data_IF_656090560597
#
_entry.id   IF_656090560597
#
_cell.length_a   1.000
_cell.length_b   1.000
_cell.length_c   1.000
_cell.angle_alpha   90.00
_cell.angle_beta   90.00
_cell.angle_gamma   90.00
#
_symmetry.space_group_name_H-M   'P 1'
#
loop_
_entity.id
_entity.type
_entity.pdbx_description
1 polymer ?
#
# COMPACT_ATOMS: atom_id res chain seq x y z
N UNK A 1 45.72 -12.45 9.55
CA UNK A 1 44.13 -12.26 9.90
C UNK A 1 43.18 -12.75 8.48
N UNK A 2 42.93 -14.35 9.05
CA UNK A 2 41.94 -15.25 7.91
C UNK A 2 40.20 -14.07 8.28
N UNK A 3 40.04 -13.88 6.37
CA UNK A 3 38.91 -12.94 6.70
C UNK A 3 38.09 -14.83 5.98
N UNK A 4 37.22 -14.98 7.41
CA UNK A 4 36.08 -16.05 7.10
C UNK A 4 35.34 -15.48 6.06
N UNK A 5 35.15 -16.05 4.71
CA UNK A 5 34.46 -15.59 3.97
C UNK A 5 33.39 -16.70 4.11
N UNK A 6 31.65 -16.47 5.42
CA UNK A 6 31.28 -16.82 5.53
C UNK A 6 30.34 -17.52 4.20
N UNK A 7 30.13 -18.34 3.39
CA UNK A 7 29.41 -18.41 1.97
C UNK A 7 28.35 -18.46 2.24
N UNK A 8 27.30 -17.47 2.24
CA UNK A 8 26.03 -16.49 2.20
C UNK A 8 25.66 -17.49 0.75
N UNK A 9 24.46 -17.99 0.65
CA UNK A 9 23.48 -18.25 0.02
C UNK A 9 22.17 -17.31 -0.55
N UNK A 10 21.85 -16.94 -1.28
CA UNK A 10 20.54 -16.21 -1.22
C UNK A 10 19.53 -17.35 -1.06
N UNK A 11 17.82 -16.95 -0.54
CA UNK A 11 16.95 -17.23 -0.24
C UNK A 11 15.98 -17.03 -0.74
N UNK A 12 14.85 -17.59 -0.43
CA UNK A 12 13.59 -16.56 -0.49
C UNK A 12 13.22 -15.61 -1.78
N UNK A 13 13.14 -14.68 -1.53
CA UNK A 13 12.89 -13.41 -2.95
C UNK A 13 14.73 -12.79 -3.19
N UNK A 14 15.20 -13.08 -2.60
CA UNK A 14 16.77 -12.68 -2.86
C UNK A 14 17.27 -13.67 -4.02
N UNK A 15 17.22 -14.80 -3.66
CA UNK A 15 17.17 -16.08 -5.04
C UNK A 15 16.13 -15.99 -6.13
N UNK A 16 15.28 -15.69 -5.74
CA UNK A 16 14.32 -15.48 -6.76
C UNK A 16 14.93 -14.33 -7.91
N UNK A 17 14.91 -12.74 -7.31
CA UNK A 17 15.78 -11.84 -8.04
C UNK A 17 16.85 -12.18 -8.39
N UNK A 18 18.26 -12.60 -8.11
CA UNK A 18 19.26 -13.41 -8.59
C UNK A 18 18.74 -14.13 -10.01
N UNK A 19 18.42 -15.07 -9.61
CA UNK A 19 17.72 -16.27 -10.57
C UNK A 19 17.18 -14.98 -12.17
N UNK A 20 16.08 -14.70 -11.76
CA UNK A 20 16.06 -13.85 -12.77
C UNK A 20 16.09 -12.35 -13.43
N UNK A 21 17.22 -12.72 -12.91
CA UNK A 21 17.90 -11.02 -13.21
C UNK A 21 16.98 -9.81 -12.90
N UNK A 22 16.19 -9.63 -11.82
CA UNK A 22 15.28 -9.03 -11.25
C UNK A 22 15.47 -7.92 -10.82
N UNK A 23 15.74 -6.45 -11.47
CA UNK A 23 16.15 -5.52 -10.65
C UNK A 23 15.19 -4.61 -9.91
N UNK A 24 15.47 -3.69 -9.07
CA UNK A 24 14.65 -2.36 -8.82
C UNK A 24 13.37 -2.20 -7.45
N UNK A 25 13.26 -3.24 -7.20
CA UNK A 25 11.96 -3.03 -6.01
C UNK A 25 12.75 -4.52 -4.96
N UNK A 26 13.47 -3.36 -3.79
CA UNK A 26 13.54 -4.00 -2.73
C UNK A 26 12.38 -4.19 -1.87
N UNK A 27 12.63 -5.70 -0.80
CA UNK A 27 12.01 -5.87 0.09
C UNK A 27 12.17 -5.18 1.40
N UNK A 28 11.37 -5.21 2.27
CA UNK A 28 11.87 -5.27 3.73
C UNK A 28 12.50 -5.90 4.84
N UNK A 29 12.28 -7.23 3.94
CA UNK A 29 13.41 -8.40 4.61
C UNK A 29 14.13 -9.00 3.29
N UNK A 30 15.05 -9.52 3.06
CA UNK A 30 16.31 -10.34 2.75
C UNK A 30 16.62 -11.61 3.43
N UNK A 31 16.43 -12.77 2.82
CA UNK A 31 17.42 -14.08 3.66
C UNK A 31 18.39 -14.32 2.77
N UNK A 32 19.38 -14.50 3.57
CA UNK A 32 20.67 -15.78 3.14
C UNK A 32 20.34 -16.44 4.09
N UNK A 33 21.25 -17.98 3.40
CA UNK A 33 21.61 -19.27 4.47
C UNK A 33 22.92 -19.37 4.42
N UNK A 34 23.57 -19.73 5.70
CA UNK A 34 25.03 -19.87 5.80
C UNK A 34 25.17 -21.48 5.59
N UNK A 35 26.34 -22.15 5.14
CA UNK A 35 26.94 -23.18 5.07
C UNK A 35 27.44 -23.88 6.24
N UNK A 36 27.94 -22.80 7.24
CA UNK A 36 28.20 -23.53 8.21
C UNK A 36 28.46 -22.24 9.63
N UNK A 37 27.45 -21.32 9.24
CA UNK A 37 27.24 -20.08 10.08
C UNK A 37 26.06 -20.57 11.44
N UNK A 38 25.78 -19.94 12.34
CA UNK A 38 24.59 -19.41 13.06
C UNK A 38 23.76 -18.51 12.60
N UNK A 39 22.92 -18.86 13.24
CA UNK A 39 21.70 -17.47 12.47
C UNK A 39 21.65 -16.26 13.04
N UNK A 40 22.38 -15.27 12.74
CA UNK A 40 21.48 -14.13 12.76
C UNK A 40 21.20 -12.63 12.39
N UNK A 41 20.52 -11.86 12.47
CA UNK A 41 19.69 -10.93 11.78
C UNK A 41 20.25 -9.46 11.94
N UNK A 42 20.48 -8.59 10.99
CA UNK A 42 20.80 -6.90 10.82
C UNK A 42 19.90 -6.76 10.38
N UNK A 43 19.60 -5.46 11.71
CA UNK A 43 18.29 -4.13 11.07
C UNK A 43 18.87 -3.01 10.65
N UNK A 44 18.77 -2.07 9.59
CA UNK A 44 19.16 -0.85 9.49
C UNK A 44 17.95 0.00 8.38
N UNK A 45 17.85 0.95 8.92
CA UNK A 45 16.72 1.72 7.99
C UNK A 45 15.28 1.35 8.11
N UNK A 46 14.93 0.05 8.56
CA UNK A 46 14.06 -0.67 8.60
C UNK A 46 14.19 -2.10 7.17
N UNK A 47 15.15 -1.92 6.79
CA UNK A 47 15.49 -3.43 6.01
C UNK A 47 15.99 -4.68 7.47
N UNK A 48 15.42 -5.69 7.17
CA UNK A 48 15.84 -6.74 7.96
C UNK A 48 16.83 -7.94 7.04
N UNK A 49 18.33 -8.00 7.13
CA UNK A 49 18.92 -9.31 6.24
C UNK A 49 19.17 -9.60 7.30
N UNK A 50 18.63 -11.32 7.21
CA UNK A 50 18.37 -12.41 8.17
C UNK A 50 19.38 -13.49 7.58
N UNK A 51 20.19 -14.07 8.16
CA UNK A 51 20.83 -14.99 7.99
C UNK A 51 20.50 -16.71 8.54
N UNK A 52 20.00 -17.75 7.85
CA UNK A 52 19.58 -18.79 8.19
C UNK A 52 20.69 -19.60 8.54
N UNK A 53 20.33 -20.87 9.25
CA UNK A 53 21.06 -21.70 9.39
C UNK A 53 21.23 -22.80 8.12
N UNK A 54 22.13 -23.87 7.85
CA UNK A 54 22.24 -24.49 6.52
C UNK A 54 20.78 -25.35 6.42
N UNK A 55 20.08 -25.92 7.06
CA UNK A 55 19.23 -26.46 7.14
C UNK A 55 18.07 -26.02 6.54
N UNK A 56 17.90 -24.72 6.50
CA UNK A 56 16.82 -23.67 6.11
C UNK A 56 16.96 -23.70 4.37
N UNK A 57 17.66 -24.22 3.87
CA UNK A 57 17.77 -24.23 2.61
C UNK A 57 16.81 -24.79 1.79
N UNK A 58 16.18 -24.09 0.57
CA UNK A 58 15.20 -24.75 0.12
C UNK A 58 15.03 -25.66 -0.66
N UNK A 59 16.49 -25.59 -1.10
CA UNK A 59 16.71 -26.45 -2.72
C UNK A 59 17.13 -25.51 -3.65
N UNK A 60 16.77 -25.90 -4.59
CA UNK A 60 16.63 -25.03 -5.94
C UNK A 60 15.24 -24.57 -7.24
N UNK A 61 14.65 -25.30 -6.47
CA UNK A 61 13.20 -25.18 -6.97
C UNK A 61 12.96 -23.70 -6.86
N UNK A 62 12.29 -23.24 -7.61
CA UNK A 62 11.41 -21.86 -7.61
C UNK A 62 10.53 -21.94 -6.78
N UNK A 63 9.26 -23.28 -6.68
CA UNK A 63 8.60 -22.80 -6.23
C UNK A 63 8.61 -23.21 -4.41
N UNK A 64 9.76 -23.97 -3.97
CA UNK A 64 10.49 -24.10 -2.57
C UNK A 64 11.19 -22.53 -2.11
N UNK A 65 11.41 -21.98 -2.94
CA UNK A 65 12.18 -20.06 -2.64
C UNK A 65 10.80 -19.33 -2.64
N UNK A 66 9.71 -19.47 -3.31
CA UNK A 66 8.51 -19.16 -3.26
C UNK A 66 8.17 -19.13 -1.95
N UNK A 67 7.69 -20.12 -1.70
CA UNK A 67 7.24 -20.95 -0.38
C UNK A 67 8.17 -20.12 0.75
N UNK A 68 9.08 -20.59 1.10
CA UNK A 68 10.04 -19.69 1.70
C UNK A 68 10.14 -18.49 2.23
N UNK A 69 10.03 -17.80 0.75
CA UNK A 69 10.14 -15.96 0.69
C UNK A 69 8.35 -15.68 1.22
N UNK A 70 7.67 -15.92 1.06
CA UNK A 70 5.74 -16.04 1.60
C UNK A 70 6.43 -16.45 3.56
N UNK A 71 6.80 -17.42 3.83
CA UNK A 71 7.59 -17.71 5.34
C UNK A 71 7.55 -17.06 5.91
N UNK A 72 9.04 -16.16 5.51
CA UNK A 72 10.12 -15.62 5.80
C UNK A 72 10.60 -14.24 5.67
N UNK A 73 10.23 -13.81 3.92
CA UNK A 73 10.64 -12.34 3.31
C UNK A 73 8.88 -11.72 4.01
N UNK A 74 7.91 -12.36 4.22
CA UNK A 74 6.62 -11.83 3.73
C UNK A 74 6.29 -11.71 2.60
N UNK A 75 4.63 -11.01 2.54
CA UNK A 75 4.27 -10.81 0.83
C UNK A 75 4.44 -9.60 0.12
N UNK A 76 5.04 -9.21 -0.70
CA UNK A 76 5.22 -8.51 -1.71
C UNK A 76 4.77 -8.88 -3.10
N UNK A 77 3.40 -8.26 -3.18
CA UNK A 77 2.84 -7.92 -4.27
C UNK A 77 3.16 -7.96 -5.34
N UNK A 78 4.10 -7.06 -5.82
CA UNK A 78 4.54 -5.97 -6.61
C UNK A 78 5.96 -7.15 -7.46
N UNK A 79 6.57 -7.61 -6.26
CA UNK A 79 8.43 -8.54 -6.33
C UNK A 79 7.09 -9.66 -6.70
N UNK A 80 5.77 -10.60 -6.32
CA UNK A 80 5.42 -11.67 -6.56
C UNK A 80 4.91 -11.42 -8.36
N UNK A 81 4.11 -10.13 -8.86
CA UNK A 81 4.30 -9.57 -10.39
C UNK A 81 5.09 -9.38 -11.14
N UNK A 82 6.24 -9.10 -10.62
CA UNK A 82 7.27 -9.65 -11.38
C UNK A 82 7.80 -11.06 -11.44
N UNK A 83 7.76 -11.75 -10.56
CA UNK A 83 8.20 -12.88 -10.85
C UNK A 83 7.35 -13.76 -11.21
N UNK A 84 6.11 -13.73 -11.28
CA UNK A 84 5.33 -14.74 -12.08
C UNK A 84 5.15 -14.39 -13.78
N UNK A 85 5.69 -13.15 -13.98
CA UNK A 85 6.18 -13.19 -15.29
C UNK A 85 7.60 -13.86 -15.85
N UNK A 86 8.10 -14.15 -15.12
CA UNK A 86 9.48 -14.94 -15.52
C UNK A 86 9.15 -16.49 -15.06
N UNK A 87 8.59 -16.82 -14.24
CA UNK A 87 8.49 -18.27 -13.61
C UNK A 87 7.33 -19.07 -14.78
N UNK A 88 7.48 -20.38 -15.22
CA UNK A 88 7.29 -21.06 -16.23
C UNK A 88 6.00 -21.19 -15.45
N UNK A 89 4.80 -21.62 -16.01
CA UNK A 89 3.36 -22.31 -15.85
C UNK A 89 3.91 -23.48 -15.51
N UNK A 90 4.22 -24.32 -16.20
CA UNK A 90 4.19 -26.07 -15.26
C UNK A 90 5.45 -25.82 -14.88
N UNK A 91 6.24 -25.65 -14.23
CA UNK A 91 7.07 -25.31 -12.78
C UNK A 91 6.14 -25.21 -11.34
N UNK A 92 5.28 -24.05 -12.01
CA UNK A 92 4.04 -23.65 -10.74
C UNK A 92 3.47 -24.72 -10.13
N UNK A 93 2.62 -25.14 -11.45
CA UNK A 93 1.93 -26.62 -11.46
C UNK A 93 2.22 -27.47 -11.17
N UNK A 94 3.25 -27.80 -11.64
CA UNK A 94 4.53 -28.81 -10.35
C UNK A 94 4.33 -28.84 -9.02
N UNK A 95 4.79 -27.80 -9.05
CA UNK A 95 4.88 -27.61 -7.52
C UNK A 95 3.44 -27.48 -6.37
N UNK A 96 2.29 -26.49 -7.08
CA UNK A 96 1.06 -26.87 -6.54
C UNK A 96 0.83 -28.21 -6.47
N UNK A 97 0.51 -28.82 -7.52
CA UNK A 97 0.11 -30.46 -7.28
C UNK A 97 0.87 -31.41 -6.42
N UNK A 98 2.49 -30.71 -6.10
CA UNK A 98 3.23 -32.00 -4.83
C UNK A 98 2.54 -31.48 -3.74
N UNK A 99 2.29 -30.27 -3.34
CA UNK A 99 1.54 -29.73 -2.16
C UNK A 99 0.31 -29.53 -2.38
N UNK A 100 -1.36 -29.64 -2.46
CA UNK A 100 -2.49 -29.51 -2.98
C UNK A 100 -2.74 -28.98 -1.74
N UNK A 101 -2.78 -29.45 -0.66
CA UNK A 101 -3.31 -28.45 0.58
C UNK A 101 -2.61 -28.05 1.29
N UNK A 102 -1.10 -27.54 1.22
CA UNK A 102 -0.13 -27.06 1.47
C UNK A 102 -1.20 -25.19 1.94
N UNK A 103 -0.57 -25.25 2.61
CA UNK A 103 -0.82 -23.24 3.25
C UNK A 103 -0.52 -22.39 1.81
N UNK A 104 0.91 -22.40 2.16
CA UNK A 104 1.73 -21.39 1.16
C UNK A 104 1.67 -21.89 -0.20
N UNK A 105 1.28 -23.36 -0.84
CA UNK A 105 0.75 -23.87 -2.33
C UNK A 105 0.16 -23.41 -2.93
N UNK A 106 -1.44 -22.72 -1.35
CA UNK A 106 -2.74 -22.53 -1.84
C UNK A 106 -2.44 -20.86 -1.69
N UNK A 107 -1.93 -20.30 -1.10
CA UNK A 107 -0.86 -19.36 -1.20
C UNK A 107 -0.58 -18.54 -2.47
N UNK A 108 0.40 -19.13 -2.90
CA UNK A 108 1.30 -18.92 -4.16
C UNK A 108 0.29 -19.07 -5.71
N UNK A 109 -0.68 -20.11 -5.61
CA UNK A 109 -1.27 -20.49 -6.82
C UNK A 109 -2.61 -19.38 -6.55
N UNK A 110 -2.88 -19.13 -5.87
CA UNK A 110 -4.26 -17.88 -5.62
C UNK A 110 -3.53 -16.21 -6.23
N UNK A 111 -2.26 -15.85 -5.44
CA UNK A 111 -1.42 -14.50 -6.00
C UNK A 111 -1.01 -15.07 -7.65
N UNK A 112 -0.74 -15.93 -7.77
CA UNK A 112 -0.64 -16.18 -9.13
C UNK A 112 -2.08 -15.51 -10.10
N UNK A 113 -2.63 -16.26 -9.86
CA UNK A 113 -4.01 -16.27 -10.39
C UNK A 113 -4.97 -14.85 -10.63
N UNK A 114 -4.57 -14.36 -8.82
CA UNK A 114 -4.97 -12.85 -8.85
C UNK A 114 -4.22 -11.72 -9.64
N UNK A 115 -3.04 -11.93 -9.53
CA UNK A 115 -2.13 -10.92 -10.12
C UNK A 115 -1.67 -11.00 -11.53
N UNK A 116 -1.26 -12.11 -12.40
CA UNK A 116 -1.27 -12.45 -13.80
C UNK A 116 -2.90 -12.63 -14.36
N UNK A 117 -3.61 -13.08 -13.83
CA UNK A 117 -5.48 -12.87 -14.64
C UNK A 117 -5.23 -14.40 -15.32
N UNK A 118 -4.13 -15.23 -14.91
CA UNK A 118 -3.63 -16.36 -15.84
C UNK A 118 -4.85 -17.37 -14.89
N UNK A 119 -5.66 -18.57 -14.91
CA UNK A 119 -5.59 -19.64 -14.59
C UNK A 119 -4.60 -20.50 -15.01
N UNK A 120 -4.15 -21.41 -13.65
CA UNK A 120 -3.19 -22.52 -13.79
C UNK A 120 -4.02 -23.65 -13.86
N UNK A 121 -3.42 -24.80 -14.76
CA UNK A 121 -3.77 -26.14 -14.71
C UNK A 121 -4.10 -27.33 -13.81
N UNK A 122 -4.60 -26.90 -12.37
CA UNK A 122 -4.84 -27.40 -11.34
C UNK A 122 -6.62 -27.26 -10.99
N UNK A 123 -6.85 -28.61 -10.74
CA UNK A 123 -8.43 -28.99 -10.66
C UNK A 123 -8.49 -28.38 -8.95
N UNK A 124 -9.82 -27.59 -8.92
CA UNK A 124 -10.33 -26.95 -7.38
C UNK A 124 -10.27 -28.00 -6.90
N UNK A 125 -10.07 -27.07 -5.45
CA UNK A 125 -9.76 -27.58 -4.38
C UNK A 125 -11.54 -28.30 -3.40
N UNK A 126 -11.59 -29.38 -3.60
CA UNK A 126 -13.20 -29.74 -2.95
C UNK A 126 -13.39 -30.15 -1.80
N UNK A 127 -11.82 -30.18 -1.21
CA UNK A 127 -11.98 -29.96 0.32
C UNK A 127 -10.95 -29.44 1.15
N UNK A 128 -10.80 -29.13 2.40
CA UNK A 128 -9.98 -28.00 3.15
C UNK A 128 -10.35 -27.41 3.81
N UNK A 129 -9.90 -26.33 4.48
CA UNK A 129 -10.16 -25.40 4.89
C UNK A 129 -9.83 -24.28 4.57
N UNK A 130 -10.22 -22.88 4.70
CA UNK A 130 -9.86 -21.53 4.33
C UNK A 130 -8.83 -20.79 5.01
N UNK A 131 -7.77 -20.77 4.21
CA UNK A 131 -6.76 -20.21 5.01
C UNK A 131 -6.52 -18.16 4.13
N UNK A 132 -6.48 -17.29 4.98
CA UNK A 132 -6.06 -15.91 4.43
C UNK A 132 -4.96 -16.02 3.19
N UNK A 133 -5.36 -15.43 2.45
CA UNK A 133 -4.42 -14.20 1.79
C UNK A 133 -3.13 -14.04 2.05
N UNK A 134 -3.44 -12.74 3.02
CA UNK A 134 -2.60 -12.50 4.56
C UNK A 134 -2.78 -12.75 5.66
N UNK A 135 -1.96 -12.72 6.61
CA UNK A 135 -2.03 -13.33 7.98
C UNK A 135 -2.37 -11.91 8.81
N UNK A 136 -3.36 -11.97 9.03
CA UNK A 136 -4.53 -10.73 9.71
C UNK A 136 -3.12 -10.65 11.18
N UNK A 137 -2.20 -11.35 11.08
CA UNK A 137 -1.75 -10.62 12.88
C UNK A 137 -0.42 -10.10 12.22
N UNK A 138 0.20 -10.14 10.66
CA UNK A 138 1.40 -9.97 10.47
C UNK A 138 0.82 -8.59 9.04
N UNK A 139 -0.11 -8.49 8.92
CA UNK A 139 -0.92 -6.91 7.98
C UNK A 139 -2.15 -6.95 8.34
N UNK A 140 -2.39 -5.24 8.65
CA UNK A 140 -3.45 -5.23 8.27
C UNK A 140 -4.68 -5.86 6.95
N UNK A 141 -5.67 -6.04 7.48
CA UNK A 141 -7.05 -7.24 5.95
C UNK A 141 -8.12 -6.63 6.30
N UNK A 142 -8.80 -6.89 5.21
CA UNK A 142 -10.64 -6.81 5.43
C UNK A 142 -10.97 -8.16 6.45
N UNK A 143 -11.60 -7.67 7.27
CA UNK A 143 -12.24 -8.62 8.18
C UNK A 143 -12.87 -10.08 8.00
N UNK A 144 -13.56 -9.51 7.29
CA UNK A 144 -14.62 -10.54 5.60
C UNK A 144 -14.24 -10.63 4.66
N UNK A 145 -12.72 -11.11 4.09
CA UNK A 145 -12.26 -11.40 2.90
C UNK A 145 -13.54 -12.17 2.21
N UNK A 146 -13.37 -12.30 0.46
CA UNK A 146 -14.09 -12.64 -0.03
C UNK A 146 -13.50 -14.22 -0.69
N UNK A 147 -14.38 -15.80 -1.00
CA UNK A 147 -13.89 -16.90 -0.73
C UNK A 147 -13.79 -16.74 -1.87
N UNK A 148 -12.40 -17.52 -2.26
CA UNK A 148 -12.22 -18.06 -3.40
C UNK A 148 -12.10 -19.44 -3.20
N UNK A 149 -12.97 -20.39 -3.95
CA UNK A 149 -13.00 -21.76 -3.61
C UNK A 149 -12.43 -22.89 -4.17
N UNK A 150 -12.20 -22.08 -5.83
CA UNK A 150 -10.80 -23.42 -5.78
C UNK A 150 -9.63 -23.04 -5.04
N UNK A 151 -9.13 -21.90 -4.51
CA UNK A 151 -8.21 -22.17 -4.33
C UNK A 151 -8.13 -22.57 -2.41
N UNK A 152 -9.67 -22.62 -1.98
CA UNK A 152 -9.51 -22.42 -0.79
C UNK A 152 -8.56 -21.20 0.17
N UNK A 153 -8.64 -19.79 -0.42
CA UNK A 153 -8.02 -18.62 -0.26
C UNK A 153 -9.15 -17.62 0.25
N UNK A 154 -9.11 -17.36 2.02
CA UNK A 154 -9.99 -15.79 2.03
C UNK A 154 -9.23 -14.90 1.19
N UNK A 155 -9.52 -14.28 0.16
CA UNK A 155 -9.19 -13.10 -0.39
C UNK A 155 -9.40 -11.94 0.72
N UNK A 156 -8.54 -11.53 1.41
CA UNK A 156 -8.91 -10.58 2.84
C UNK A 156 -7.87 -9.55 2.33
N UNK A 157 -7.21 -8.72 1.03
CA UNK A 157 -6.75 -8.30 0.57
C UNK A 157 -7.75 -6.92 0.30
N UNK A 158 -6.82 -5.75 0.97
CA UNK A 158 -6.76 -4.07 0.61
C UNK A 158 -7.57 -3.87 -0.89
N UNK A 159 -7.63 -4.17 -1.53
CA UNK A 159 -7.49 -3.65 -2.94
C UNK A 159 -7.28 -4.80 -3.82
N UNK A 160 -8.14 -4.15 -4.91
CA UNK A 160 -7.66 -5.32 -6.61
C UNK A 160 -6.40 -4.87 -7.05
N UNK A 161 -6.20 -6.26 -8.23
CA UNK A 161 -5.09 -6.21 -8.73
C UNK A 161 -4.88 -5.12 -8.81
N UNK A 162 -5.46 -3.67 -9.84
CA UNK A 162 -5.24 -2.43 -10.11
C UNK A 162 -4.73 -1.43 -9.56
N UNK A 163 -4.85 -1.69 -7.72
CA UNK A 163 -4.27 -1.15 -6.94
C UNK A 163 -4.38 -1.70 -5.53
N UNK A 164 -3.50 -2.83 -5.30
CA UNK A 164 -4.00 -3.68 -3.82
C UNK A 164 -2.69 -3.14 -3.05
N UNK A 165 -2.50 -2.30 -1.86
CA UNK A 165 -1.84 -1.80 -0.67
C UNK A 165 -1.38 -2.85 0.22
N UNK A 166 -0.34 -3.41 0.44
CA UNK A 166 -0.20 -4.17 1.31
C UNK A 166 0.95 -3.91 2.58
N UNK A 167 -0.28 -3.47 3.77
CA UNK A 167 0.01 -2.52 5.19
C UNK A 167 0.65 -3.68 5.86
N UNK A 168 2.00 -3.92 6.64
CA UNK A 168 2.46 -4.59 7.39
C UNK A 168 2.36 -4.24 9.09
N UNK A 169 1.66 -5.18 9.62
CA UNK A 169 1.20 -4.48 11.67
C UNK A 169 2.94 -4.83 11.82
N UNK A 170 3.29 -3.67 11.77
CA UNK A 170 4.86 -3.33 12.88
C UNK A 170 4.64 -3.18 14.17
N UNK A 171 5.15 -3.13 15.04
CA UNK A 171 4.75 -3.03 16.40
C UNK A 171 4.42 -1.82 16.66
N UNK A 172 4.91 -0.66 15.83
CA UNK A 172 5.16 0.86 15.73
C UNK A 172 3.14 1.47 15.51
N UNK A 173 2.67 0.45 14.34
CA UNK A 173 1.51 0.82 13.98
C UNK A 173 0.82 -0.04 14.89
N UNK A 174 0.82 -1.20 15.39
CA UNK A 174 0.18 -1.80 16.19
C UNK A 174 -0.22 -1.18 17.50
N UNK A 175 0.79 -0.26 18.38
CA UNK A 175 0.76 0.93 18.98
C UNK A 175 0.31 2.06 19.43
N UNK A 176 0.52 2.36 17.87
CA UNK A 176 -0.97 3.65 17.46
C UNK A 176 -2.12 3.30 17.08
N UNK A 177 -2.09 1.71 16.70
CA UNK A 177 -3.74 1.56 16.44
C UNK A 177 -4.08 1.47 17.59
N UNK A 178 -3.73 1.12 18.48
CA UNK A 178 -4.13 0.46 20.56
C UNK A 178 -4.29 1.95 21.04
N UNK A 179 -3.80 2.80 20.56
CA UNK A 179 -4.56 4.09 21.06
C UNK A 179 -5.77 4.27 20.72
N UNK A 180 -6.57 4.64 21.45
CA UNK A 180 -7.80 4.97 21.63
C UNK A 180 -8.03 6.52 21.01
N UNK A 181 -7.54 6.61 19.71
CA UNK A 181 -8.08 8.17 19.40
C UNK A 181 -9.16 8.72 19.01
N UNK A 182 -10.07 7.56 18.84
CA UNK A 182 -11.65 8.37 19.12
C UNK A 182 -11.96 8.90 20.37
N UNK A 183 -11.63 8.23 21.69
CA UNK A 183 -11.41 8.57 23.20
C UNK A 183 -10.90 9.42 23.45
N UNK A 184 -9.93 9.48 23.01
CA UNK A 184 -8.79 11.14 23.22
C UNK A 184 -9.39 12.25 22.64
N UNK A 185 -10.29 11.80 21.05
CA UNK A 185 -11.00 13.16 20.96
C UNK A 185 -12.65 13.43 21.07
N UNK A 186 -13.02 12.38 22.18
CA UNK A 186 -14.33 12.45 22.33
C UNK A 186 -13.59 13.39 23.88
N UNK A 187 -13.04 12.93 24.52
CA UNK A 187 -12.36 13.57 25.94
C UNK A 187 -12.06 14.84 26.03
N UNK A 188 -11.35 15.13 24.62
CA UNK A 188 -11.04 16.59 24.04
C UNK A 188 -12.18 17.60 23.97
N UNK A 189 -13.21 17.09 22.87
CA UNK A 189 -14.67 17.89 22.58
C UNK A 189 -15.69 17.87 23.45
N UNK A 190 -15.76 16.96 24.87
CA UNK A 190 -16.28 16.79 26.19
C UNK A 190 -15.62 18.01 27.25
N UNK A 191 -14.67 18.11 27.17
CA UNK A 191 -13.62 19.40 28.10
C UNK A 191 -14.01 20.68 27.18
N UNK A 192 -14.12 21.01 26.56
CA UNK A 192 -14.43 22.30 26.83
C UNK A 192 -15.84 22.77 25.86
N UNK A 193 -16.14 24.14 25.95
CA UNK A 193 -17.68 24.70 25.48
C UNK A 193 -17.50 24.11 23.99
N UNK A 194 -18.53 24.16 23.12
CA UNK A 194 -18.98 23.92 21.55
C UNK A 194 -18.28 25.35 21.03
N UNK A 195 -18.32 26.30 21.52
CA UNK A 195 -17.73 27.68 20.90
C UNK A 195 -16.45 27.61 20.63
N UNK A 196 -15.55 27.56 21.56
CA UNK A 196 -14.25 27.19 21.64
C UNK A 196 -13.28 26.68 20.87
N UNK A 197 -14.23 25.05 20.96
CA UNK A 197 -14.04 23.96 19.87
C UNK A 197 -13.92 24.56 18.26
N UNK A 198 -15.11 25.29 17.88
CA UNK A 198 -15.52 25.64 16.86
C UNK A 198 -14.52 26.77 16.78
N UNK A 199 -13.76 27.67 17.26
CA UNK A 199 -13.06 28.52 17.35
C UNK A 199 -11.92 28.25 17.04
N UNK A 200 -10.86 26.74 17.52
CA UNK A 200 -10.21 26.50 17.82
C UNK A 200 -10.04 25.51 16.01
N UNK A 201 -11.21 24.60 15.74
CA UNK A 201 -11.30 24.25 14.47
C UNK A 201 -10.86 25.08 13.08
N UNK A 202 -11.94 26.71 13.76
CA UNK A 202 -11.61 27.28 12.55
C UNK A 202 -9.97 27.72 12.54
N UNK A 203 -9.41 27.90 13.22
CA UNK A 203 -8.05 28.23 13.40
C UNK A 203 -6.75 27.05 12.93
N UNK A 204 -7.67 25.87 13.67
CA UNK A 204 -6.28 24.60 12.81
C UNK A 204 -6.53 24.62 11.72
N UNK A 205 -8.12 24.43 10.94
CA UNK A 205 -8.45 24.35 9.36
C UNK A 205 -7.34 25.77 8.76
N UNK A 206 -8.13 26.65 9.25
CA UNK A 206 -7.12 27.96 8.53
C UNK A 206 -5.15 28.18 8.75
N UNK A 207 -4.93 27.21 9.70
CA UNK A 207 -3.64 26.84 9.55
C UNK A 207 -2.99 25.87 9.22
N UNK A 208 -3.85 24.76 8.44
CA UNK A 208 -3.84 23.69 7.96
C UNK A 208 -3.79 24.26 6.30
N UNK A 209 -4.87 25.14 6.37
CA UNK A 209 -4.61 25.58 4.79
C UNK A 209 -3.56 26.41 4.74
N UNK A 210 -2.97 27.20 5.48
CA UNK A 210 -1.61 28.21 5.37
C UNK A 210 -0.83 27.45 5.03
N UNK A 211 -0.20 26.17 5.70
CA UNK A 211 0.79 25.01 5.74
C UNK A 211 0.65 24.29 4.46
N UNK A 212 -0.84 24.29 4.20
CA UNK A 212 -0.88 23.50 3.09
C UNK A 212 -0.66 24.06 1.80
N UNK A 213 -1.01 25.18 1.58
CA UNK A 213 -0.42 26.10 0.41
C UNK A 213 0.93 26.74 0.75
N UNK A 214 1.55 26.94 1.69
CA UNK A 214 2.54 27.16 1.39
C UNK A 214 3.83 26.13 1.23
N UNK A 215 3.48 24.81 1.57
CA UNK A 215 4.09 24.24 1.08
C UNK A 215 4.39 23.83 -0.44
N UNK A 216 2.94 24.11 -0.68
CA UNK A 216 3.24 23.90 -2.32
C UNK A 216 3.58 25.87 -2.95
N UNK A 217 4.38 26.52 -2.00
CA UNK A 217 4.99 27.73 -2.06
C UNK A 217 3.64 28.78 -2.38
N UNK A 218 2.77 28.65 -2.22
CA UNK A 218 1.59 29.26 -2.69
C UNK A 218 0.95 30.20 -1.94
N UNK A 219 0.93 31.57 -1.96
CA UNK A 219 0.12 32.52 -1.22
C UNK A 219 -1.24 32.57 -1.02
N UNK A 220 -1.61 31.84 0.21
CA UNK A 220 -3.49 31.82 -0.36
C UNK A 220 -3.93 33.28 0.11
N UNK A 221 -4.99 33.47 -0.97
CA UNK A 221 -5.87 34.52 -0.42
C UNK A 221 -7.13 34.16 0.26
N UNK A 222 -7.64 34.93 0.83
CA UNK A 222 -8.77 34.79 1.88
C UNK A 222 -9.54 33.65 1.50
N UNK A 223 -10.13 34.01 0.16
CA UNK A 223 -11.09 33.10 -0.35
C UNK A 223 -11.10 31.49 -1.13
N UNK A 224 -9.65 31.62 -1.28
CA UNK A 224 -9.01 30.10 -1.54
C UNK A 224 -9.06 29.05 0.07
N UNK A 225 -9.00 29.83 1.26
CA UNK A 225 -9.03 28.82 2.39
C UNK A 225 -10.09 29.07 2.77
N UNK A 226 -11.34 29.83 2.14
CA UNK A 226 -12.83 29.57 3.38
C UNK A 226 -12.90 29.02 2.08
N UNK A 227 -12.75 28.44 0.97
CA UNK A 227 -13.68 27.37 0.11
C UNK A 227 -12.75 26.03 0.61
N UNK A 228 -11.72 25.99 0.65
CA UNK A 228 -10.99 24.53 1.66
C UNK A 228 -11.69 24.23 2.97
N UNK A 229 -12.23 25.52 3.67
CA UNK A 229 -12.69 25.09 4.74
C UNK A 229 -13.93 24.81 4.92
N UNK A 230 -14.70 25.26 3.52
CA UNK A 230 -16.21 24.83 3.15
C UNK A 230 -16.16 23.31 3.12
N UNK A 231 -15.50 22.90 2.34
CA UNK A 231 -15.07 21.36 1.58
C UNK A 231 -14.93 20.52 2.76
N UNK A 232 -14.03 21.16 3.81
CA UNK A 232 -13.83 20.35 5.03
C UNK A 232 -15.14 20.36 6.00
N UNK A 233 -16.10 20.93 5.75
CA UNK A 233 -17.50 20.52 6.50
C UNK A 233 -18.14 19.46 5.37
N UNK A 234 -18.26 19.75 4.37
CA UNK A 234 -19.12 18.71 3.44
C UNK A 234 -18.26 17.18 3.61
N UNK A 235 -16.84 17.28 3.91
CA UNK A 235 -16.15 16.49 4.22
C UNK A 235 -16.86 14.88 5.41
N UNK A 236 -17.75 15.81 6.44
CA UNK A 236 -18.22 14.86 7.83
C UNK A 236 -19.57 14.04 6.55
N UNK A 237 -19.97 14.54 5.70
CA UNK A 237 -21.35 13.98 5.05
C UNK A 237 -21.60 13.45 3.73
N UNK A 238 -20.77 13.69 2.64
CA UNK A 238 -20.17 12.70 1.80
C UNK A 238 -19.09 12.40 1.85
N UNK A 239 -19.35 11.15 0.82
CA UNK A 239 -17.47 10.51 0.54
C UNK A 239 -17.21 11.17 -0.42
N UNK A 240 -16.22 11.32 -0.80
CA UNK A 240 -15.51 12.29 -1.61
C UNK A 240 -14.61 11.29 -2.82
N UNK A 241 -14.02 10.61 -1.93
CA UNK A 241 -13.12 9.16 -2.77
C UNK A 241 -13.90 8.36 -4.24
N UNK A 242 -14.54 9.52 -4.62
CA UNK A 242 -15.09 8.83 -6.52
C UNK A 242 -14.35 9.65 -7.29
N UNK A 243 -14.50 9.51 -8.63
CA UNK A 243 -14.43 10.35 -9.86
C UNK A 243 -14.29 11.72 -9.60
N UNK A 244 -15.97 11.75 -10.14
CA UNK A 244 -16.86 13.06 -9.68
C UNK A 244 -16.65 13.82 -9.14
N UNK A 245 -16.47 13.29 -7.72
CA UNK A 245 -16.25 14.27 -6.25
C UNK A 245 -14.34 14.44 -5.90
N UNK A 246 -13.66 13.70 -6.85
CA UNK A 246 -12.34 14.61 -6.77
C UNK A 246 -12.06 15.12 -7.37
N UNK A 247 -12.89 15.29 -9.20
CA UNK A 247 -13.08 16.42 -10.11
C UNK A 247 -13.44 17.95 -8.98
N UNK A 248 -14.44 17.25 -8.83
CA UNK A 248 -15.60 18.75 -8.58
C UNK A 248 -14.52 19.05 -7.24
N UNK A 249 -13.87 18.66 -6.17
CA UNK A 249 -12.86 19.19 -5.15
C UNK A 249 -12.04 19.39 -5.92
N UNK A 250 -11.33 19.17 -6.66
CA UNK A 250 -9.86 19.89 -7.14
C UNK A 250 -10.48 20.98 -7.56
N UNK A 251 -11.36 21.28 -8.90
CA UNK A 251 -11.94 22.40 -9.21
C UNK A 251 -12.45 23.65 -8.12
N UNK A 252 -12.93 23.02 -6.88
CA UNK A 252 -13.21 24.43 -6.01
C UNK A 252 -12.22 24.58 -5.02
N UNK A 253 -10.48 23.87 -4.94
CA UNK A 253 -9.89 24.24 -4.46
C UNK A 253 -8.33 24.90 -5.39
N UNK A 254 -8.23 24.63 -6.79
CA UNK A 254 -7.26 24.85 -7.44
C UNK A 254 -7.66 26.83 -7.88
N UNK A 255 -7.14 27.16 -8.72
CA UNK A 255 -7.27 28.26 -9.17
C UNK A 255 -8.25 27.99 -10.68
N UNK A 256 -9.00 28.89 -11.15
CA UNK A 256 -9.46 28.67 -12.58
C UNK A 256 -8.94 27.96 -13.71
N UNK A 257 -7.56 28.48 -13.49
CA UNK A 257 -6.96 28.28 -14.73
C UNK A 257 -6.11 26.84 -14.91
N UNK A 258 -6.46 26.13 -13.74
CA UNK A 258 -6.01 24.90 -13.39
C UNK A 258 -6.93 23.87 -12.99
N UNK A 259 -8.05 24.42 -13.91
CA UNK A 259 -9.46 23.16 -13.67
C UNK A 259 -9.17 22.43 -14.50
N UNK A 260 -9.17 20.94 -13.78
CA UNK A 260 -9.19 19.77 -14.45
C UNK A 260 -10.49 19.16 -15.05
N UNK A 261 -10.62 18.82 -15.89
CA UNK A 261 -12.30 18.15 -16.51
C UNK A 261 -12.34 16.81 -16.06
N UNK A 262 -10.96 16.12 -15.96
CA UNK A 262 -10.27 14.54 -16.04
C UNK A 262 -9.37 14.77 -15.76
N UNK A 263 -8.60 13.44 -15.23
CA UNK A 263 -7.12 13.10 -14.96
C UNK A 263 -6.12 13.50 -16.29
N UNK A 264 -4.72 13.76 -15.59
CA UNK A 264 -3.99 14.36 -16.60
C UNK A 264 -3.57 13.54 -17.71
N UNK A 265 -3.61 14.03 -18.73
CA UNK A 265 -2.89 13.23 -20.07
C UNK A 265 -1.67 13.41 -20.09
N UNK A 266 -1.10 14.51 -19.21
CA UNK A 266 0.46 14.80 -19.06
C UNK A 266 1.27 13.93 -18.34
N UNK A 267 2.54 13.07 -18.35
CA UNK A 267 3.41 12.81 -17.05
C UNK A 267 3.93 13.91 -16.29
N UNK A 268 3.35 13.82 -15.27
CA UNK A 268 4.14 14.84 -14.06
C UNK A 268 5.23 14.10 -13.43
N UNK A 269 6.00 14.65 -12.19
CA UNK A 269 6.94 14.52 -11.63
C UNK A 269 6.67 15.03 -10.00
N UNK A 270 7.04 14.75 -9.27
CA UNK A 270 7.77 15.40 -7.78
C UNK A 270 8.83 15.74 -7.85
N UNK A 271 8.98 17.33 -7.32
CA UNK A 271 10.16 17.87 -7.71
C UNK A 271 10.51 18.85 -6.95
N UNK A 272 11.68 19.32 -6.61
CA UNK A 272 12.03 20.75 -6.16
C UNK A 272 12.87 21.30 -6.73
N UNK A 273 12.58 22.69 -7.21
CA UNK A 273 13.15 23.73 -8.09
C UNK A 273 14.46 23.89 -7.08
N UNK A 274 15.71 23.60 -7.33
CA UNK A 274 17.06 24.23 -6.57
C UNK A 274 17.48 25.45 -7.40
N UNK A 275 17.63 25.47 -8.64
CA UNK A 275 17.93 26.92 -9.09
C UNK A 275 17.16 27.17 -10.56
N UNK A 276 17.47 28.25 -10.84
CA UNK A 276 16.74 28.40 -12.02
C UNK A 276 17.33 27.17 -12.99
N UNK A 277 16.05 26.69 -13.95
CA UNK A 277 16.48 25.89 -14.63
C UNK A 277 17.08 24.15 -14.11
N UNK A 278 17.29 24.33 -13.04
CA UNK A 278 17.67 23.20 -11.88
C UNK A 278 16.48 22.56 -11.04
N UNK A 279 15.64 21.20 -11.77
CA UNK A 279 15.01 20.61 -10.46
C UNK A 279 15.56 19.64 -10.23
N UNK A 280 15.36 18.57 -9.09
CA UNK A 280 15.81 17.47 -8.88
C UNK A 280 14.57 17.11 -8.68
N UNK A 281 14.24 16.05 -9.64
CA UNK A 281 13.31 15.07 -9.48
C UNK A 281 13.35 13.70 -8.73
N UNK A 282 12.43 13.85 -7.86
CA UNK A 282 12.31 12.74 -6.75
C UNK A 282 11.66 11.72 -6.71
N UNK A 283 10.53 11.80 -7.79
CA UNK A 283 9.99 11.08 -7.85
C UNK A 283 9.03 11.17 -9.44
N UNK A 284 8.83 10.27 -9.93
CA UNK A 284 8.54 10.02 -11.57
C UNK A 284 7.09 9.42 -11.34
N UNK A 285 6.10 10.13 -11.27
CA UNK A 285 4.37 9.16 -11.41
C UNK A 285 4.11 8.55 -12.10
N UNK A 286 2.76 7.86 -12.00
CA UNK A 286 2.98 6.69 -13.07
C UNK A 286 2.29 7.45 -14.57
N UNK A 287 2.51 6.30 -15.37
CA UNK A 287 2.45 6.96 -16.62
C UNK A 287 0.54 7.26 -16.87
N UNK A 288 0.60 8.26 -17.73
CA UNK A 288 -1.15 8.76 -17.84
C UNK A 288 -1.94 7.50 -18.24
N UNK A 289 -1.52 6.35 -19.23
CA UNK A 289 -2.22 5.71 -19.64
C UNK A 289 -2.26 4.71 -18.77
N UNK A 290 -1.38 4.62 -17.43
CA UNK A 290 -1.97 3.31 -16.27
C UNK A 290 -2.83 4.02 -15.34
N UNK A 291 -3.29 5.72 -15.26
CA UNK A 291 -3.63 6.22 -14.31
C UNK A 291 -5.23 6.10 -14.03
N UNK A 292 -5.97 5.91 -14.99
CA UNK A 292 -7.05 5.41 -14.91
C UNK A 292 -7.77 4.79 -14.64
N UNK A 293 -7.02 3.37 -14.71
CA UNK A 293 -6.81 2.03 -14.10
C UNK A 293 -6.67 1.69 -13.08
N UNK A 294 -5.26 2.64 -11.81
CA UNK A 294 -4.95 3.13 -10.88
C UNK A 294 -5.77 3.25 -10.10
N UNK A 295 -6.81 4.54 -10.26
CA UNK A 295 -7.58 5.71 -9.60
C UNK A 295 -8.49 4.75 -9.23
N UNK A 296 -9.30 4.02 -10.88
CA UNK A 296 -10.66 2.99 -10.20
C UNK A 296 -9.80 1.91 -9.30
N UNK A 297 -8.70 1.62 -9.25
CA UNK A 297 -8.69 0.25 -8.50
C UNK A 297 -8.35 1.07 -6.74
N UNK A 298 -7.68 2.37 -6.32
CA UNK A 298 -7.82 3.27 -5.68
C UNK A 298 -9.05 3.44 -5.05
N UNK A 299 -9.74 3.94 -5.58
CA UNK A 299 -11.49 3.94 -5.47
C UNK A 299 -12.13 2.53 -4.83
N UNK A 300 -11.79 1.57 -5.43
CA UNK A 300 -12.42 0.17 -5.07
C UNK A 300 -11.75 -0.52 -3.92
N UNK A 301 -10.32 -0.37 -3.58
CA UNK A 301 -9.96 -0.44 -2.32
C UNK A 301 -10.49 0.44 -1.21
N UNK A 302 -10.37 1.49 -1.20
CA UNK A 302 -11.83 3.26 -0.23
C UNK A 302 -12.42 2.07 0.18
N UNK A 303 -13.57 1.72 -1.29
CA UNK A 303 -14.63 0.88 -0.92
C UNK A 303 -14.95 -0.58 -0.25
N UNK A 304 -13.92 -1.02 -0.48
CA UNK A 304 -13.27 -2.07 0.30
C UNK A 304 -12.43 -2.55 1.46
N UNK A 305 -12.13 -1.36 1.61
CA UNK A 305 -11.32 -1.38 3.31
C UNK A 305 -12.70 -0.53 4.22
N UNK A 306 -13.65 0.14 3.65
CA UNK A 306 -15.16 0.70 3.96
C UNK A 306 -15.54 -0.40 4.41
N UNK A 307 -15.70 -1.77 3.77
CA UNK A 307 -17.00 -2.58 3.88
C UNK A 307 -15.79 -3.55 5.26
N UNK A 308 -14.87 -3.83 4.63
CA UNK A 308 -14.16 -4.62 5.55
C UNK A 308 -13.35 -4.26 6.52
N UNK A 309 -13.81 -3.36 7.36
CA UNK A 309 -13.85 -2.92 8.36
C UNK A 309 -12.15 -2.75 8.96
N UNK A 310 -11.32 -1.98 8.05
CA UNK A 310 -10.52 -1.94 8.49
C UNK A 310 -9.48 -0.46 9.40
N UNK A 311 -9.01 -0.79 10.27
CA UNK A 311 -8.74 0.48 10.94
C UNK A 311 -8.70 1.75 10.60
N UNK A 312 -9.11 2.85 10.69
CA UNK A 312 -9.93 3.68 10.07
C UNK A 312 -8.21 4.54 9.94
N UNK A 313 -7.15 4.52 10.88
CA UNK A 313 -5.90 5.65 10.35
C UNK A 313 -5.26 4.94 9.44
N UNK A 314 -5.32 3.25 9.53
CA UNK A 314 -4.81 2.52 8.34
C UNK A 314 -5.34 2.43 6.65
N UNK A 315 -6.31 2.75 6.98
CA UNK A 315 -7.52 3.49 5.54
C UNK A 315 -7.24 4.56 4.90
N UNK A 316 -7.49 5.46 6.05
CA UNK A 316 -7.22 7.01 5.34
C UNK A 316 -5.54 7.37 4.97
N UNK A 317 -4.38 6.66 5.64
CA UNK A 317 -3.31 6.69 5.23
C UNK A 317 -2.83 6.10 4.03
N UNK A 318 -3.75 4.91 4.22
CA UNK A 318 -3.30 4.39 2.72
C UNK A 318 -3.80 4.83 1.52
N UNK A 319 -5.02 5.04 1.35
CA UNK A 319 -5.75 5.77 0.74
C UNK A 319 -5.53 7.35 0.24
N UNK A 320 -5.18 7.92 0.89
CA UNK A 320 -4.46 9.58 0.90
C UNK A 320 -3.38 9.10 0.30
N UNK A 321 -2.64 8.56 0.83
CA UNK A 321 -0.80 8.06 0.30
C UNK A 321 -1.01 7.49 -0.96
N UNK A 322 -1.94 6.64 -1.41
CA UNK A 322 -2.04 5.96 -2.49
C UNK A 322 -2.68 7.25 -3.74
N UNK A 323 -3.38 8.46 -3.21
CA UNK A 323 -3.94 9.11 -4.51
C UNK A 323 -2.59 10.19 -4.63
N UNK A 324 -1.82 10.96 -3.53
CA UNK A 324 -0.99 11.84 -3.62
C UNK A 324 0.54 11.23 -4.75
N UNK A 325 0.08 9.60 -4.19
CA UNK A 325 1.26 8.58 -5.31
C UNK A 325 1.20 8.53 -6.71
N UNK A 326 -0.19 8.35 -6.74
CA UNK A 326 -0.31 8.38 -8.22
C UNK A 326 -0.70 9.80 -8.81
N UNK A 327 -0.77 10.80 -8.40
CA UNK A 327 -0.91 12.18 -8.95
C UNK A 327 -1.78 12.27 -9.72
N UNK A 328 -2.96 12.27 -9.86
CA UNK A 328 -3.75 11.84 -10.76
C UNK A 328 -4.46 14.04 -11.55
N UNK A 329 -4.27 14.95 -11.42
CA UNK A 329 -4.23 16.00 -11.94
C UNK A 329 -2.88 17.00 -11.79
N UNK A 330 -3.70 17.90 -12.86
CA UNK A 330 -2.22 18.83 -12.72
C UNK A 330 -1.76 19.38 -11.59
N UNK A 331 -2.57 20.48 -10.76
CA UNK A 331 -2.75 20.51 -9.40
C UNK A 331 -3.72 20.35 -8.61
N UNK A 332 -3.14 20.66 -7.16
CA UNK A 332 -4.35 20.01 -6.18
C UNK A 332 -4.09 18.75 -5.40
N UNK A 333 -3.31 18.19 -6.23
CA UNK A 333 -2.88 16.80 -5.40
C UNK A 333 -2.94 16.81 -4.02
N UNK A 334 -1.82 17.12 -3.45
CA UNK A 334 -1.24 17.91 -2.43
C UNK A 334 -2.37 17.95 -0.91
N UNK A 335 -3.00 18.77 -1.64
CA UNK A 335 -4.50 19.40 -0.98
C UNK A 335 -5.42 18.10 -0.88
N UNK A 336 -6.07 17.42 -2.12
CA UNK A 336 -6.64 16.54 -1.53
C UNK A 336 -6.30 15.68 -1.27
N UNK A 337 -5.11 15.07 -1.41
CA UNK A 337 -4.35 13.93 -0.42
C UNK A 337 -4.49 14.34 1.28
N UNK A 338 -4.44 15.61 1.13
CA UNK A 338 -4.94 16.34 3.05
C UNK A 338 -6.09 16.07 3.64
N UNK A 339 -6.93 16.50 2.12
CA UNK A 339 -8.24 16.38 2.59
C UNK A 339 -9.10 15.09 2.72
N UNK A 340 -8.47 13.92 1.90
CA UNK A 340 -8.85 13.00 1.81
C UNK A 340 -8.55 11.85 3.37
N UNK A 341 -7.77 12.38 4.31
CA UNK A 341 -7.28 12.21 5.68
C UNK A 341 -8.61 11.85 6.42
N UNK A 342 -9.04 13.47 6.40
CA UNK A 342 -9.88 13.87 6.83
C UNK A 342 -11.17 13.22 6.68
N UNK A 343 -11.65 13.14 5.46
CA UNK A 343 -13.05 12.60 5.10
C UNK A 343 -13.20 11.61 5.05
N UNK A 344 -12.52 10.74 5.18
CA UNK A 344 -12.27 9.17 5.07
C UNK A 344 -12.26 8.87 6.70
N UNK A 345 -11.15 9.64 7.70
CA UNK A 345 -11.68 9.77 9.69
C UNK A 345 -13.20 9.95 9.98
N UNK A 346 -13.61 10.72 9.02
CA UNK A 346 -15.01 10.93 9.41
C UNK A 346 -16.12 10.32 9.00
N UNK A 347 -15.95 9.21 8.23
CA UNK A 347 -17.17 8.28 7.61
C UNK A 347 -17.00 7.40 8.82
N UNK A 348 -16.29 7.17 9.59
CA UNK A 348 -15.67 5.60 10.35
C UNK A 348 -16.59 5.47 11.83
#
# INVERSE_FOLDING_TARGET
MEINVFDFRPAGYAYLLEKFALAGMPNWHSSLVSTTGTHYSKIQDGFVEEVFRAQYWPGEKVGNHLEFALKYDGVNLGLLALIFEKVSQDELTGFIKSKPTGKYARRIWFFYEFLTGKQLPVDDLTSGNYVDALEAKDYYTVQKGEKSSRHRIVNNLLGPKSFCPVVRRTEKLARLDSSDLRKRCEDIVTAYPPELIRRALSYLYNKETKSSFEIERIKPNASRTEKFITSLTLAEKEDFCEKARLIELQNRIVDPRFKDSDYRESQNYVGQTVAYQKEIIHFICPKPDDLQSLMEGLIDSHKRMTTGNVSPVIHAATIAYGFVFLHPFEDGNGRIHRFLIHNILSLQ
#
